data_IF_463969746163
#
_entry.id   IF_463969746163
#
_cell.length_a   1.000
_cell.length_b   1.000
_cell.length_c   1.000
_cell.angle_alpha   90.00
_cell.angle_beta   90.00
_cell.angle_gamma   90.00
#
_symmetry.space_group_name_H-M   'P 1'
#
loop_
_entity.id
_entity.type
_entity.pdbx_description
1 polymer ?
#
# COMPACT_ATOMS: atom_id res chain seq x y z
N UNK A 1 70.20 -54.71 11.20
CA UNK A 1 70.20 -53.17 10.66
C UNK A 1 68.93 -53.37 9.50
N UNK A 2 67.60 -53.03 9.68
CA UNK A 2 67.13 -53.11 8.57
C UNK A 2 66.84 -51.25 8.56
N UNK A 3 66.43 -50.63 7.07
CA UNK A 3 66.35 -49.25 6.54
C UNK A 3 64.85 -49.32 6.62
N UNK A 4 64.30 -47.82 7.15
CA UNK A 4 63.05 -47.69 7.11
C UNK A 4 62.64 -47.35 5.78
N UNK A 5 61.49 -47.34 5.84
CA UNK A 5 60.54 -46.47 4.24
C UNK A 5 59.93 -45.55 5.28
N UNK A 6 60.06 -44.31 3.94
CA UNK A 6 59.05 -43.27 3.82
C UNK A 6 57.87 -43.29 4.15
N UNK A 7 56.33 -42.91 4.64
CA UNK A 7 55.40 -42.81 4.41
C UNK A 7 55.05 -41.37 3.32
N UNK A 8 55.18 -41.47 2.39
CA UNK A 8 54.55 -40.17 2.07
C UNK A 8 52.94 -40.49 1.53
N UNK A 9 51.94 -40.04 2.13
CA UNK A 9 50.78 -39.42 1.74
C UNK A 9 50.28 -38.61 1.18
N UNK A 10 50.57 -38.54 -0.01
CA UNK A 10 50.04 -37.65 -0.99
C UNK A 10 48.15 -36.80 -0.82
N UNK A 11 47.84 -36.24 0.12
CA UNK A 11 46.55 -36.00 -0.04
C UNK A 11 46.25 -34.57 -0.93
N UNK A 12 45.70 -35.84 -2.25
CA UNK A 12 44.98 -34.45 -2.96
C UNK A 12 43.99 -33.93 -2.91
N UNK A 13 44.20 -32.17 -2.61
CA UNK A 13 43.14 -31.77 -2.30
C UNK A 13 42.45 -31.35 -3.56
N UNK A 14 41.00 -32.07 -3.53
CA UNK A 14 39.90 -32.01 -4.81
C UNK A 14 39.59 -30.39 -4.65
N UNK A 15 39.85 -29.82 -6.10
CA UNK A 15 39.66 -28.49 -5.72
C UNK A 15 37.66 -27.68 -5.30
N UNK A 16 37.61 -26.86 -4.88
CA UNK A 16 36.74 -26.35 -4.50
C UNK A 16 35.79 -26.44 -5.59
N UNK A 17 34.45 -26.68 -6.00
CA UNK A 17 33.89 -26.14 -6.73
C UNK A 17 33.21 -25.03 -6.73
N UNK A 18 33.10 -23.88 -7.33
CA UNK A 18 32.87 -22.75 -7.24
C UNK A 18 31.42 -22.76 -7.28
N UNK A 19 30.53 -22.60 -6.83
CA UNK A 19 29.21 -22.42 -7.15
C UNK A 19 28.96 -21.51 -7.85
N UNK A 20 27.73 -21.37 -8.84
CA UNK A 20 27.87 -20.80 -9.63
C UNK A 20 27.17 -19.71 -9.18
N UNK A 21 26.90 -18.58 -9.20
CA UNK A 21 26.06 -17.34 -9.17
C UNK A 21 24.49 -17.86 -9.14
N UNK A 22 23.70 -18.19 -7.87
CA UNK A 22 22.07 -18.58 -8.00
C UNK A 22 21.60 -17.48 -9.17
N UNK A 23 21.33 -18.19 -9.96
CA UNK A 23 20.65 -17.38 -11.32
C UNK A 23 19.46 -17.06 -10.67
N UNK A 24 19.27 -15.47 -10.05
CA UNK A 24 17.66 -14.39 -9.60
C UNK A 24 17.21 -15.08 -10.13
N UNK A 25 15.79 -15.61 -9.65
CA UNK A 25 14.60 -15.81 -10.21
C UNK A 25 14.06 -14.47 -10.65
N UNK A 26 13.88 -14.24 -12.29
CA UNK A 26 12.78 -13.15 -12.27
C UNK A 26 11.73 -12.48 -11.38
N UNK A 27 12.18 -11.51 -10.63
CA UNK A 27 11.18 -10.79 -9.94
C UNK A 27 9.63 -10.64 -10.26
N UNK A 28 9.24 -11.43 -9.82
CA UNK A 28 7.34 -11.57 -10.16
C UNK A 28 6.94 -10.37 -10.53
N UNK A 29 6.04 -10.34 -11.02
CA UNK A 29 5.18 -8.59 -11.02
C UNK A 29 4.33 -8.95 -9.42
N UNK A 30 4.00 -7.63 -9.32
CA UNK A 30 3.32 -6.98 -7.73
C UNK A 30 2.29 -6.63 -8.35
N UNK A 31 1.11 -6.60 -7.66
CA UNK A 31 -0.29 -5.39 -7.67
C UNK A 31 -0.54 -4.61 -6.32
N UNK A 32 -0.77 -3.27 -6.61
CA UNK A 32 -1.67 -2.82 -5.06
C UNK A 32 -2.45 -2.15 -6.14
N UNK A 33 -3.71 -2.63 -5.52
CA UNK A 33 -5.39 -2.06 -5.54
C UNK A 33 -5.53 -1.15 -4.18
N UNK A 34 -6.28 0.01 -4.51
CA UNK A 34 -6.77 1.31 -3.41
C UNK A 34 -7.85 1.01 -3.97
N UNK A 35 -9.36 0.64 -3.43
CA UNK A 35 -10.81 1.09 -3.45
C UNK A 35 -11.08 2.26 -2.60
N UNK A 36 -10.90 3.50 -3.11
CA UNK A 36 -11.10 4.27 -1.86
C UNK A 36 -12.64 5.05 -2.09
N UNK A 37 -12.95 6.49 -0.99
CA UNK A 37 -14.55 6.46 -1.28
C UNK A 37 -15.29 7.20 -2.97
N UNK A 38 -13.41 7.79 -3.91
CA UNK A 38 -14.25 8.08 -4.66
C UNK A 38 -13.76 7.36 -6.12
N UNK A 39 -12.39 6.70 -5.82
CA UNK A 39 -11.95 6.67 -7.04
C UNK A 39 -11.09 4.83 -6.85
N UNK A 40 -11.15 4.10 -7.72
CA UNK A 40 -10.18 2.97 -7.60
C UNK A 40 -9.43 2.96 -8.58
N UNK A 41 -7.95 2.54 -7.89
CA UNK A 41 -6.70 3.05 -8.36
C UNK A 41 -6.17 1.36 -8.17
N UNK A 42 -5.31 0.97 -9.48
CA UNK A 42 -4.24 -0.19 -9.52
C UNK A 42 -3.34 0.18 -9.84
N UNK A 43 -1.98 -0.19 -9.40
CA UNK A 43 -0.89 -0.38 -9.94
C UNK A 43 -0.62 -1.69 -10.24
N UNK A 44 0.52 -2.22 -11.18
CA UNK A 44 1.08 -3.22 -11.57
C UNK A 44 2.84 -3.13 -11.76
N UNK A 45 3.81 -3.38 -10.97
CA UNK A 45 5.01 -2.89 -11.52
C UNK A 45 6.04 -4.24 -10.59
N UNK A 46 7.36 -4.20 -11.28
CA UNK A 46 8.24 -4.72 -11.65
C UNK A 46 9.02 -4.50 -10.35
N UNK A 47 9.85 -5.25 -9.37
CA UNK A 47 10.97 -4.72 -8.68
C UNK A 47 12.17 -4.36 -8.98
N UNK A 48 12.55 -2.88 -9.27
CA UNK A 48 14.00 -2.54 -9.59
C UNK A 48 15.17 -2.23 -8.79
N UNK A 49 15.97 -2.92 -8.25
CA UNK A 49 16.45 -1.86 -7.12
C UNK A 49 16.25 -1.82 -5.93
N UNK A 50 16.58 -0.61 -5.87
CA UNK A 50 15.76 0.12 -4.29
C UNK A 50 14.21 0.62 -5.08
N UNK A 51 14.23 0.58 -6.06
CA UNK A 51 12.89 1.12 -6.25
C UNK A 51 11.91 0.09 -7.50
N UNK A 52 10.84 0.30 -7.70
CA UNK A 52 10.00 -0.01 -9.33
C UNK A 52 9.53 0.38 -10.32
N UNK A 53 9.52 -0.66 -11.50
CA UNK A 53 8.95 -0.29 -12.70
C UNK A 53 7.60 -0.24 -12.78
N UNK A 54 6.95 0.37 -13.32
CA UNK A 54 5.45 0.53 -13.48
C UNK A 54 5.28 -0.12 -14.77
N UNK A 55 4.78 -1.21 -14.75
CA UNK A 55 4.10 -1.88 -16.11
C UNK A 55 2.70 -1.86 -16.30
N UNK A 56 1.94 -1.56 -15.62
CA UNK A 56 0.55 -1.21 -16.07
C UNK A 56 -0.48 -0.40 -15.06
N UNK A 57 -1.23 0.18 -15.21
CA UNK A 57 -1.80 1.08 -14.41
C UNK A 57 -3.63 1.02 -14.64
N UNK A 58 -4.49 1.54 -13.74
CA UNK A 58 -5.54 1.68 -14.01
C UNK A 58 -5.87 2.46 -12.56
N UNK A 59 -7.05 3.87 -12.97
CA UNK A 59 -7.47 4.52 -12.64
C UNK A 59 -8.92 5.02 -12.80
N UNK A 60 -10.15 4.88 -12.17
CA UNK A 60 -11.25 5.44 -12.57
C UNK A 60 -11.95 6.18 -11.31
N UNK A 61 -12.52 6.91 -11.42
CA UNK A 61 -13.67 7.47 -10.39
C UNK A 61 -15.19 6.75 -10.49
N UNK A 62 -15.10 6.08 -9.32
CA UNK A 62 -16.39 4.67 -9.01
C UNK A 62 -17.39 5.26 -8.23
N UNK A 63 -17.01 6.78 -7.46
CA UNK A 63 -17.90 7.53 -6.80
C UNK A 63 -18.60 6.69 -5.31
N UNK A 64 -17.96 5.57 -5.00
CA UNK A 64 -18.68 4.53 -4.14
C UNK A 64 -19.50 4.99 -2.78
N UNK A 65 -18.74 6.16 -2.32
CA UNK A 65 -19.23 6.90 -1.20
C UNK A 65 -20.73 7.74 -1.11
N UNK A 66 -21.14 7.92 -2.88
CA UNK A 66 -21.46 8.95 -3.08
C UNK A 66 -22.93 7.94 -2.15
N UNK A 67 -23.30 9.50 -1.59
CA UNK A 67 -24.74 9.43 -0.46
C UNK A 67 -24.90 8.71 0.54
N UNK A 68 -23.87 8.40 0.79
CA UNK A 68 -23.04 7.21 2.22
C UNK A 68 -23.43 8.61 3.35
N UNK A 69 -23.22 9.69 3.07
CA UNK A 69 -23.50 10.38 4.75
C UNK A 69 -25.08 10.51 5.10
N UNK A 70 -25.48 10.19 4.10
CA UNK A 70 -27.28 10.55 4.46
C UNK A 70 -27.71 8.86 4.83
N UNK A 71 -27.23 7.94 3.96
CA UNK A 71 -28.09 7.00 4.06
C UNK A 71 -26.90 5.27 5.10
N UNK A 72 -25.63 5.72 5.53
CA UNK A 72 -25.23 5.21 5.92
C UNK A 72 -24.97 3.59 5.53
N UNK A 73 -25.26 3.98 4.08
CA UNK A 73 -24.86 2.59 2.75
C UNK A 73 -24.56 3.33 1.76
N UNK A 74 -24.28 2.15 0.77
CA UNK A 74 -23.25 2.05 -0.46
C UNK A 74 -24.24 2.17 -1.58
N UNK A 75 -24.82 2.58 -2.15
CA UNK A 75 -25.83 2.49 -3.24
C UNK A 75 -25.71 1.80 -3.97
N UNK A 76 -26.76 1.01 -4.92
CA UNK A 76 -26.68 0.23 -5.81
C UNK A 76 -25.87 0.34 -6.80
N UNK A 77 -25.81 1.41 -7.49
CA UNK A 77 -25.66 1.83 -8.73
C UNK A 77 -23.68 2.32 -8.43
N UNK A 78 -23.97 2.75 -7.45
CA UNK A 78 -22.11 3.06 -7.08
C UNK A 78 -21.60 1.44 -7.15
N UNK A 79 -22.17 0.60 -6.35
CA UNK A 79 -21.63 -1.04 -6.05
C UNK A 79 -21.52 -1.50 -7.45
N UNK A 80 -22.43 -1.44 -8.28
CA UNK A 80 -22.38 -1.72 -9.69
C UNK A 80 -21.43 -1.12 -10.40
N UNK A 81 -21.05 0.03 -10.32
CA UNK A 81 -19.68 0.95 -11.48
C UNK A 81 -18.56 0.58 -10.47
N UNK A 82 -18.41 0.31 -9.26
CA UNK A 82 -17.33 -0.50 -9.04
C UNK A 82 -16.78 -1.62 -8.95
N UNK A 83 -17.60 -2.85 -8.88
CA UNK A 83 -17.43 -3.96 -9.63
C UNK A 83 -17.13 -3.67 -10.88
N UNK A 84 -17.73 -3.45 -11.76
CA UNK A 84 -17.23 -3.29 -13.17
C UNK A 84 -16.10 -2.43 -13.49
N UNK A 85 -15.29 -1.74 -12.35
CA UNK A 85 -13.82 -1.27 -12.31
C UNK A 85 -12.90 -2.68 -12.28
N UNK A 86 -13.46 -2.91 -11.21
CA UNK A 86 -12.39 -4.43 -10.66
C UNK A 86 -12.38 -5.66 -11.58
N UNK A 87 -13.69 -5.57 -12.56
CA UNK A 87 -13.64 -6.63 -13.99
C UNK A 87 -12.56 -5.87 -14.54
N UNK A 88 -12.13 -5.33 -14.71
CA UNK A 88 -11.27 -4.82 -16.01
C UNK A 88 -9.94 -4.97 -14.74
N UNK A 89 -9.95 -4.28 -13.61
CA UNK A 89 -8.58 -5.00 -12.76
C UNK A 89 -8.08 -6.06 -12.34
N UNK A 90 -9.32 -6.73 -12.70
CA UNK A 90 -9.04 -8.47 -12.85
C UNK A 90 -8.53 -8.73 -13.84
N UNK A 91 -9.10 -8.64 -14.64
CA UNK A 91 -7.92 -9.19 -16.50
C UNK A 91 -6.92 -8.50 -16.87
N UNK A 92 -6.75 -7.25 -15.87
CA UNK A 92 -5.35 -6.54 -16.29
C UNK A 92 -4.55 -7.54 -15.80
N UNK A 93 -5.01 -8.02 -14.67
CA UNK A 93 -4.28 -9.23 -13.19
C UNK A 93 -3.88 -10.30 -13.76
N UNK A 94 -4.28 -11.04 -14.57
CA UNK A 94 -4.65 -11.78 -15.22
C UNK A 94 -3.67 -11.82 -16.43
N UNK A 95 -3.99 -11.08 -17.02
CA UNK A 95 -2.86 -10.91 -18.29
C UNK A 95 -1.53 -10.45 -17.91
N UNK A 96 -1.45 -10.08 -16.97
CA UNK A 96 0.61 -9.73 -16.66
C UNK A 96 0.54 -10.77 -15.33
N UNK A 97 -0.42 -12.26 -15.66
CA UNK A 97 -0.17 -13.24 -14.45
C UNK A 97 0.58 -12.95 -13.62
N UNK A 98 -0.29 -11.50 -12.21
CA UNK A 98 0.45 -11.53 -11.46
C UNK A 98 0.04 -12.26 -10.28
N UNK A 99 0.64 -12.66 -9.15
CA UNK A 99 0.58 -13.64 -8.47
C UNK A 99 0.75 -13.02 -6.62
N UNK A 100 1.75 -11.53 -6.51
CA UNK A 100 1.39 -11.03 -5.78
C UNK A 100 1.01 -9.70 -5.66
N UNK A 101 -0.03 -9.81 -4.76
CA UNK A 101 -1.23 -8.43 -4.64
C UNK A 101 -1.62 -7.84 -3.69
N UNK A 102 -1.92 -6.87 -3.11
CA UNK A 102 -2.30 -6.25 -2.17
C UNK A 102 -3.71 -5.45 -2.59
N UNK A 103 -4.80 -5.95 -2.09
CA UNK A 103 -6.10 -5.20 -2.71
C UNK A 103 -7.21 -4.74 -1.11
N UNK A 104 -7.08 -2.99 -0.89
CA UNK A 104 -7.16 -2.91 0.07
C UNK A 104 -8.86 -1.73 -0.51
N UNK A 105 -9.53 -2.04 0.73
CA UNK A 105 -10.53 -0.67 0.20
C UNK A 105 -10.66 0.12 1.84
N UNK A 106 -10.99 1.64 1.69
CA UNK A 106 -10.92 2.35 2.64
C UNK A 106 -12.25 3.15 3.38
N UNK A 107 -12.06 4.21 3.53
CA UNK A 107 -13.42 5.02 4.17
C UNK A 107 -14.37 4.23 3.63
N UNK A 108 -15.00 4.68 2.58
CA UNK A 108 -16.16 4.11 2.07
C UNK A 108 -16.95 2.73 2.80
N UNK A 109 -15.75 1.79 2.56
CA UNK A 109 -16.16 0.09 3.05
C UNK A 109 -16.19 -0.05 4.62
N UNK A 110 -15.57 0.89 5.52
CA UNK A 110 -15.01 1.18 7.17
C UNK A 110 -16.81 1.54 7.26
N UNK A 111 -17.24 2.85 7.18
CA UNK A 111 -18.22 3.16 7.49
C UNK A 111 -19.73 2.78 7.06
N UNK A 112 -19.81 2.23 5.69
CA UNK A 112 -20.63 1.72 5.17
C UNK A 112 -21.49 -0.37 6.06
N UNK A 113 -22.72 -0.12 6.18
CA UNK A 113 -23.19 -0.71 6.72
C UNK A 113 -23.42 -2.09 6.03
N UNK A 114 -23.55 -1.80 4.77
CA UNK A 114 -23.43 -2.69 3.87
C UNK A 114 -22.38 -3.33 3.64
N UNK A 115 -21.18 -2.86 3.94
CA UNK A 115 -19.98 -3.23 3.31
C UNK A 115 -19.39 -4.73 3.43
N UNK A 116 -19.42 -5.06 4.34
CA UNK A 116 -19.54 -7.04 3.84
C UNK A 116 -20.25 -7.66 2.90
N UNK A 117 -21.57 -7.05 2.81
CA UNK A 117 -21.94 -7.96 1.87
C UNK A 117 -21.52 -7.00 0.46
N UNK A 118 -20.91 -5.95 -0.01
CA UNK A 118 -20.49 -5.67 -1.14
C UNK A 118 -18.77 -6.39 -1.31
N UNK A 119 -18.00 -6.44 -0.36
CA UNK A 119 -17.17 -7.36 -0.23
C UNK A 119 -17.43 -8.46 -1.13
N UNK A 120 -18.40 -9.34 -0.37
CA UNK A 120 -18.80 -10.33 -0.53
C UNK A 120 -19.00 -10.75 -2.10
N UNK A 121 -19.89 -9.98 -2.40
CA UNK A 121 -20.06 -9.35 -3.94
C UNK A 121 -18.84 -9.66 -4.95
N UNK A 122 -17.80 -8.31 -4.54
CA UNK A 122 -16.53 -8.35 -5.46
C UNK A 122 -16.06 -9.76 -5.22
N UNK A 123 -15.64 -10.24 -4.43
CA UNK A 123 -15.35 -11.69 -4.67
C UNK A 123 -16.01 -13.12 -5.77
N UNK A 124 -17.40 -12.65 -5.19
CA UNK A 124 -17.90 -13.65 -5.72
C UNK A 124 -18.23 -13.94 -7.08
N UNK A 125 -18.55 -12.09 -7.84
CA UNK A 125 -18.46 -11.50 -9.28
C UNK A 125 -16.87 -11.68 -9.79
N UNK A 126 -15.70 -10.81 -9.47
CA UNK A 126 -14.78 -11.22 -9.83
C UNK A 126 -13.51 -12.14 -9.61
N UNK A 127 -13.67 -13.05 -8.58
CA UNK A 127 -12.40 -13.53 -7.79
C UNK A 127 -11.79 -12.63 -7.00
N UNK A 128 -11.53 -11.28 -7.05
CA UNK A 128 -10.66 -10.67 -6.19
C UNK A 128 -10.76 -10.63 -4.45
N UNK A 129 -9.74 -10.35 -3.66
CA UNK A 129 -10.53 -10.25 -2.28
C UNK A 129 -9.66 -8.90 -2.05
N UNK A 130 -10.41 -8.19 -1.33
CA UNK A 130 -10.29 -6.87 -0.68
C UNK A 130 -10.16 -7.17 0.38
N UNK A 131 -9.03 -6.79 1.48
CA UNK A 131 -9.26 -5.92 2.87
C UNK A 131 -9.73 -4.73 2.88
N UNK A 132 -10.27 -4.83 3.64
CA UNK A 132 -10.91 -3.46 5.02
C UNK A 132 -10.11 -3.11 5.19
N UNK A 133 -9.25 -1.98 5.33
CA UNK A 133 -8.12 -1.48 6.19
C UNK A 133 -8.36 -0.50 7.17
N UNK A 134 -7.95 -0.13 8.32
CA UNK A 134 -7.85 1.02 9.55
C UNK A 134 -7.16 2.00 8.96
N UNK A 135 -7.90 3.13 9.75
CA UNK A 135 -7.19 4.71 9.58
C UNK A 135 -5.91 4.62 9.56
N UNK A 136 -5.68 3.77 10.49
CA UNK A 136 -3.93 3.56 11.02
C UNK A 136 -3.03 3.34 10.11
N UNK A 137 -3.55 2.26 9.22
CA UNK A 137 -2.67 1.45 8.14
C UNK A 137 -3.24 2.05 7.22
N UNK A 138 -3.95 3.05 6.75
CA UNK A 138 -4.03 3.94 5.16
C UNK A 138 -3.09 4.80 5.69
N UNK A 139 -2.61 5.61 6.88
CA UNK A 139 -1.83 6.71 6.83
C UNK A 139 -0.45 6.12 7.32
N UNK A 140 -0.58 4.97 7.34
CA UNK A 140 0.97 4.24 7.63
C UNK A 140 1.26 4.38 6.12
N UNK A 141 0.27 3.69 5.32
CA UNK A 141 0.96 3.67 3.99
C UNK A 141 1.18 4.41 2.89
N UNK A 142 0.11 5.71 3.31
CA UNK A 142 0.65 7.07 3.01
C UNK A 142 2.05 7.47 3.15
N UNK A 143 2.46 7.41 4.49
CA UNK A 143 3.91 8.02 4.90
C UNK A 143 4.88 7.18 4.41
N UNK A 144 4.82 5.74 4.36
CA UNK A 144 5.49 5.22 3.32
C UNK A 144 5.66 5.43 2.42
N UNK A 145 4.67 5.76 1.56
CA UNK A 145 4.89 6.26 -0.07
C UNK A 145 5.83 7.20 -0.29
N UNK A 146 5.45 8.09 0.99
CA UNK A 146 6.68 9.48 0.82
C UNK A 146 7.92 9.70 1.20
N UNK A 147 8.27 7.83 1.42
CA UNK A 147 10.17 8.16 1.92
C UNK A 147 11.00 8.34 0.42
N UNK A 148 10.54 7.93 -0.51
CA UNK A 148 11.22 8.59 -1.73
C UNK A 148 11.50 10.11 -1.69
N UNK A 149 10.52 10.71 -0.66
CA UNK A 149 11.04 12.28 -0.95
C UNK A 149 11.61 12.97 0.05
N UNK A 150 12.06 12.03 0.97
CA UNK A 150 12.71 12.11 2.26
C UNK A 150 14.34 13.20 1.69
N UNK A 151 14.74 14.12 2.15
CA UNK A 151 15.50 14.46 1.94
C UNK A 151 16.69 14.26 3.30
N UNK A 152 17.88 13.95 3.04
CA UNK A 152 18.89 13.74 4.23
C UNK A 152 18.96 15.18 5.27
N UNK A 153 18.68 16.18 5.21
CA UNK A 153 18.41 17.16 5.55
C UNK A 153 17.14 17.45 6.44
N UNK A 154 16.12 16.80 6.06
CA UNK A 154 15.04 16.12 6.41
C UNK A 154 14.81 15.56 7.87
N UNK A 155 14.57 16.73 9.01
CA UNK A 155 14.49 15.82 10.44
C UNK A 155 12.64 15.66 11.44
N UNK A 156 12.20 16.67 10.27
CA UNK A 156 11.05 16.31 10.75
C UNK A 156 9.78 16.13 9.71
N UNK A 157 8.75 15.58 9.37
CA UNK A 157 8.26 15.72 8.31
C UNK A 157 6.35 15.37 8.88
N UNK A 158 5.43 16.14 8.28
CA UNK A 158 4.19 16.30 8.00
C UNK A 158 3.57 15.75 6.65
N UNK A 159 2.98 14.93 6.99
CA UNK A 159 2.30 13.76 5.76
C UNK A 159 0.96 14.69 5.95
N UNK A 160 0.21 14.38 4.90
CA UNK A 160 -1.19 15.17 4.92
C UNK A 160 -1.50 14.34 3.52
N UNK A 161 -2.63 13.31 3.78
CA UNK A 161 -3.30 12.32 2.79
C UNK A 161 -4.86 12.96 2.83
N UNK A 162 -4.82 13.49 1.65
CA UNK A 162 -6.43 14.25 1.53
C UNK A 162 -7.18 13.44 0.27
N UNK A 163 -8.06 12.20 1.09
CA UNK A 163 -8.68 10.91 0.17
C UNK A 163 -10.14 11.85 -0.21
N UNK A 164 -10.76 10.52 -0.51
CA UNK A 164 -12.22 11.11 -1.35
C UNK A 164 -13.78 11.60 -0.01
N UNK A 165 -13.00 10.23 1.51
CA UNK A 165 -13.67 10.60 2.36
C UNK A 165 -13.08 10.94 3.60
N UNK A 166 -11.84 10.52 3.65
CA UNK A 166 -11.43 11.30 5.21
C UNK A 166 -9.64 11.87 4.77
N UNK A 167 -9.54 12.54 5.94
CA UNK A 167 -8.00 13.00 5.63
C UNK A 167 -6.93 12.72 6.54
N UNK A 168 -5.69 12.09 6.27
CA UNK A 168 -5.07 11.91 7.04
C UNK A 168 -4.13 12.81 7.65
N UNK A 169 -3.51 12.87 8.95
CA UNK A 169 -2.21 13.98 9.17
C UNK A 169 -0.97 12.82 10.23
N UNK A 170 -0.58 12.98 9.87
CA UNK A 170 0.68 11.85 10.88
C UNK A 170 2.03 12.84 11.02
N UNK A 171 2.66 13.19 12.42
CA UNK A 171 3.65 13.81 12.35
C UNK A 171 4.53 13.18 12.46
N UNK A 172 6.20 12.95 12.00
CA UNK A 172 7.12 12.13 12.11
C UNK A 172 8.17 12.83 12.57
N UNK A 173 8.74 12.57 13.48
CA UNK A 173 10.14 13.19 13.42
C UNK A 173 11.22 12.20 13.72
N UNK A 174 12.27 11.99 12.31
CA UNK A 174 12.99 11.54 11.99
C UNK A 174 14.95 12.07 12.62
N UNK A 175 14.94 12.92 13.31
CA UNK A 175 16.50 13.70 13.61
C UNK A 175 17.15 13.16 14.46
N UNK A 176 16.86 12.11 14.91
CA UNK A 176 17.98 11.21 15.35
C UNK A 176 18.07 10.03 14.60
N UNK A 177 17.75 10.04 13.06
CA UNK A 177 18.31 8.99 12.09
C UNK A 177 19.67 9.42 11.68
N UNK A 178 20.43 8.55 11.17
CA UNK A 178 21.41 9.38 10.41
C UNK A 178 20.82 9.85 9.20
N UNK A 179 20.88 10.95 8.54
CA UNK A 179 20.96 11.60 7.17
C UNK A 179 20.77 10.58 6.02
N UNK A 180 21.24 9.53 5.85
CA UNK A 180 21.65 8.62 4.82
C UNK A 180 20.25 7.22 4.70
N UNK A 181 19.86 6.92 6.00
CA UNK A 181 19.00 6.23 6.28
C UNK A 181 17.72 6.70 6.54
N UNK A 182 17.63 7.82 6.51
CA UNK A 182 16.07 8.36 7.01
C UNK A 182 15.00 7.72 5.77
N UNK A 183 15.12 7.49 4.62
CA UNK A 183 14.34 7.00 3.91
C UNK A 183 14.03 5.77 4.21
N UNK A 184 15.02 4.87 4.48
CA UNK A 184 14.61 3.69 4.95
C UNK A 184 14.28 3.36 5.94
N UNK A 185 14.18 4.07 6.99
CA UNK A 185 13.30 5.23 8.85
C UNK A 185 11.91 4.62 8.54
N UNK A 186 11.72 5.64 7.27
CA UNK A 186 10.19 5.47 6.88
C UNK A 186 9.91 4.55 6.36
N UNK A 187 10.33 3.65 5.53
CA UNK A 187 9.98 2.23 4.91
C UNK A 187 9.88 1.58 6.16
N UNK A 188 10.66 1.34 7.10
CA UNK A 188 10.72 0.65 8.11
C UNK A 188 9.41 0.61 9.03
N UNK A 189 8.58 1.37 9.27
CA UNK A 189 7.27 1.80 10.21
C UNK A 189 6.64 0.53 9.64
N UNK A 190 6.58 0.18 11.14
CA UNK A 190 5.35 -1.26 11.35
C UNK A 190 3.73 -0.80 11.30
N UNK A 191 2.93 -1.98 11.57
CA UNK A 191 1.54 -1.44 11.52
C UNK A 191 1.41 -0.94 13.15
N UNK A 192 0.54 -0.32 13.09
CA UNK A 192 0.34 0.53 14.75
C UNK A 192 1.64 1.46 14.97
N UNK A 193 2.06 1.91 13.97
CA UNK A 193 2.93 3.04 13.95
C UNK A 193 4.26 2.62 15.16
N UNK A 194 4.55 1.67 15.22
CA UNK A 194 5.73 0.59 15.98
C UNK A 194 6.97 0.78 15.41
N UNK A 195 7.74 1.09 16.10
CA UNK A 195 8.91 0.95 15.41
C UNK A 195 9.49 -0.27 16.14
N UNK A 196 10.03 -0.69 15.23
CA UNK A 196 11.10 -2.13 15.10
C UNK A 196 12.10 -2.28 16.27
N UNK A 197 12.83 -3.09 16.14
CA UNK A 197 14.00 -3.47 17.00
C UNK A 197 14.28 -1.67 17.27
N UNK A 198 14.54 -2.11 19.03
CA UNK A 198 15.41 -0.88 19.95
C UNK A 198 16.97 -0.48 19.25
N UNK A 199 17.46 -1.57 19.01
CA UNK A 199 18.57 -1.16 18.58
C UNK A 199 19.84 -0.01 17.45
N UNK A 200 18.17 0.67 16.86
CA UNK A 200 18.50 1.29 15.90
C UNK A 200 18.12 2.68 15.68
N UNK A 201 18.73 3.96 15.73
CA UNK A 201 17.82 5.00 15.39
C UNK A 201 16.89 4.81 14.28
N UNK A 202 15.38 5.12 15.01
CA UNK A 202 14.01 5.17 14.31
C UNK A 202 13.35 5.76 13.93
N UNK A 203 12.35 5.86 12.92
CA UNK A 203 11.40 7.04 12.91
C UNK A 203 10.43 7.52 13.84
N UNK A 204 10.18 8.30 14.97
CA UNK A 204 9.24 8.35 15.30
C UNK A 204 7.82 8.80 15.11
N UNK A 205 6.81 8.13 15.21
CA UNK A 205 5.61 8.93 15.10
C UNK A 205 5.31 9.68 16.70
N UNK A 206 5.27 11.14 16.13
CA UNK A 206 4.91 11.79 17.16
C UNK A 206 3.35 11.86 17.42
N UNK A 207 1.83 11.95 17.07
CA UNK A 207 1.13 12.10 16.71
C UNK A 207 0.43 11.95 15.18
N UNK A 208 -0.58 11.17 15.09
CA UNK A 208 -1.55 10.96 14.01
C UNK A 208 -3.04 11.58 14.04
N UNK A 209 -3.99 11.65 13.18
CA UNK A 209 -5.00 11.81 12.92
C UNK A 209 -5.89 11.40 11.80
N UNK A 210 -6.97 11.00 11.88
CA UNK A 210 -7.97 10.94 10.87
C UNK A 210 -8.98 11.48 10.80
N UNK A 211 -9.78 12.30 10.08
CA UNK A 211 -10.66 13.14 9.99
C UNK A 211 -11.14 12.15 9.40
N UNK A 212 -12.84 12.10 9.07
CA UNK A 212 -14.10 11.79 8.33
C UNK A 212 -14.59 13.25 7.28
N UNK A 213 -13.23 13.79 6.94
CA UNK A 213 -13.74 14.93 5.72
C UNK A 213 -12.67 14.62 4.55
N UNK A 214 -13.52 14.01 3.44
CA UNK A 214 -12.59 14.30 2.28
C UNK A 214 -13.18 15.08 1.08
N UNK A 215 -12.48 14.99 0.16
CA UNK A 215 -12.91 15.88 -1.36
C UNK A 215 -14.57 15.52 -1.75
N UNK A 216 -14.97 14.47 -1.31
CA UNK A 216 -15.87 13.70 -2.32
C UNK A 216 -17.11 14.54 -0.75
N UNK A 217 -16.74 14.40 -0.07
CA UNK A 217 -17.77 14.36 1.61
C UNK A 217 -18.54 15.70 1.86
N UNK A 218 -16.81 16.79 0.90
CA UNK A 218 -17.29 18.36 1.60
C UNK A 218 -17.60 18.44 -0.29
N UNK A 219 -17.93 18.05 -1.10
CA UNK A 219 -18.86 18.84 -2.35
C UNK A 219 -20.12 18.01 -1.80
N UNK A 220 -20.27 17.09 -1.19
CA UNK A 220 -21.81 16.81 -1.22
C UNK A 220 -22.43 17.75 -0.46
N UNK A 221 -21.81 18.25 1.06
CA UNK A 221 -22.46 19.13 1.91
C UNK A 221 -22.74 20.71 1.29
N UNK A 222 -21.58 21.28 0.25
CA UNK A 222 -22.04 22.55 -0.50
C UNK A 222 -22.99 22.38 -1.34
N UNK A 223 -23.60 21.21 -2.49
CA UNK A 223 -24.77 21.16 -3.11
C UNK A 223 -25.80 21.48 -2.17
N UNK A 224 -25.88 20.46 -0.98
CA UNK A 224 -26.84 20.49 -0.26
C UNK A 224 -27.37 21.82 0.23
N UNK A 225 -26.37 22.02 0.69
CA UNK A 225 -26.50 24.44 0.81
C UNK A 225 -27.33 24.67 -0.16
N UNK A 226 -26.45 24.73 -1.61
CA UNK A 226 -27.17 25.52 -2.52
C UNK A 226 -28.39 25.34 -2.77
N UNK A 227 -28.92 24.00 -3.09
CA UNK A 227 -30.15 23.81 -2.87
C UNK A 227 -31.23 24.17 -2.52
N UNK A 228 -30.98 24.13 -0.39
CA UNK A 228 -31.22 24.47 -0.03
C UNK A 228 -31.96 26.19 -0.32
N UNK A 229 -30.94 26.74 -0.42
CA UNK A 229 -31.09 28.13 -0.95
C UNK A 229 -31.70 28.67 -1.99
N UNK A 230 -32.25 27.39 -2.99
CA UNK A 230 -32.80 27.59 -4.34
C UNK A 230 -34.53 27.66 -4.24
N UNK A 231 -34.62 26.85 -3.18
CA UNK A 231 -36.73 26.19 -2.96
C UNK A 231 -36.55 27.69 -1.79
N UNK A 232 -35.94 28.44 -1.66
CA UNK A 232 -36.70 29.55 -1.02
C UNK A 232 -37.43 30.76 -2.31
#
# INVERSE_FOLDING_TARGET
MAPKRPNGADALEKPAQATAPRAKRPAGLYAALDLGTNSCRMLIAEPRGSGFHVVDSFSKSVQLGLGLEKSGRLSRSSMARTVQALRICQQKLKKHKVRRMRLVATEACRRAINAKEFIARIHRETGLRLDIIEPEEEARLAVISCAPLVSPKTENLLVVDIGGGSTELVWIDIGGVPPTDRPHAIMRLHAGFKTGQRDRPQAQVVDWISVPLGVATRSEEHTSELQSLTNL
#
